data_IF_492414212903
#
_entry.id   IF_492414212903
#
_cell.length_a   1.000
_cell.length_b   1.000
_cell.length_c   1.000
_cell.angle_alpha   90.00
_cell.angle_beta   90.00
_cell.angle_gamma   90.00
#
_symmetry.space_group_name_H-M   'P 1'
#
loop_
_entity.id
_entity.type
_entity.pdbx_description
1 polymer ?
#
# COMPACT_ATOMS: atom_id res chain seq x y z
N UNK A 1 19.12 -20.05 23.12
CA UNK A 1 19.85 -18.50 23.39
C UNK A 1 18.65 -17.88 23.51
N UNK A 2 18.88 -16.97 24.74
CA UNK A 2 18.26 -15.50 25.58
C UNK A 2 16.75 -15.34 25.23
N UNK A 3 15.98 -15.72 26.03
CA UNK A 3 14.59 -15.18 26.16
C UNK A 3 15.03 -14.01 26.75
N UNK A 4 14.59 -12.97 26.67
CA UNK A 4 15.04 -11.47 27.22
C UNK A 4 13.05 -11.36 27.65
N UNK A 5 12.83 -11.59 29.05
CA UNK A 5 11.63 -11.35 29.48
C UNK A 5 11.73 -9.98 29.93
N UNK A 6 10.48 -9.50 29.09
CA UNK A 6 10.28 -7.69 29.59
C UNK A 6 10.18 -7.82 31.30
N UNK A 7 11.37 -6.38 31.28
CA UNK A 7 11.25 -5.90 33.05
C UNK A 7 10.50 -5.01 33.24
N UNK A 8 9.76 -4.00 34.04
CA UNK A 8 9.49 -3.22 34.14
C UNK A 8 10.37 -1.87 34.16
N UNK A 9 10.47 -1.23 33.12
CA UNK A 9 11.08 -0.18 32.66
C UNK A 9 11.70 0.54 33.78
N UNK A 10 11.15 0.65 35.27
CA UNK A 10 11.34 1.73 36.56
C UNK A 10 12.02 0.87 37.58
N UNK A 11 11.95 -0.32 37.81
CA UNK A 11 12.13 -1.31 38.61
C UNK A 11 12.47 -2.44 38.72
N UNK A 12 13.04 -2.72 37.27
CA UNK A 12 14.02 -3.96 36.93
C UNK A 12 12.97 -5.57 37.29
N UNK A 13 11.79 -5.19 37.90
CA UNK A 13 11.01 -6.33 38.40
C UNK A 13 10.13 -6.93 37.53
N UNK A 14 9.69 -8.16 37.60
CA UNK A 14 8.85 -8.34 36.94
C UNK A 14 7.17 -7.79 36.36
N UNK A 15 6.92 -7.58 35.34
CA UNK A 15 5.81 -6.29 34.89
C UNK A 15 4.76 -7.07 34.63
N UNK A 16 4.04 -6.83 35.66
CA UNK A 16 2.40 -7.25 35.68
C UNK A 16 1.49 -6.77 34.96
N UNK A 17 1.38 -4.97 34.31
CA UNK A 17 0.76 -4.63 33.34
C UNK A 17 1.24 -3.86 32.53
N UNK A 18 0.69 -3.07 31.31
CA UNK A 18 1.33 -2.33 30.40
C UNK A 18 -0.18 -1.09 30.14
N UNK A 19 1.45 0.17 29.94
CA UNK A 19 0.42 0.82 29.57
C UNK A 19 -0.39 1.18 28.49
N UNK A 20 -1.71 1.73 28.57
CA UNK A 20 -2.95 1.71 27.62
C UNK A 20 -2.47 2.72 26.36
N UNK A 21 -1.15 3.68 26.75
CA UNK A 21 -1.14 4.69 25.82
C UNK A 21 0.49 4.21 25.03
N UNK A 22 0.84 3.80 25.22
CA UNK A 22 2.87 3.24 24.84
C UNK A 22 2.96 1.82 25.13
N UNK A 23 2.05 1.25 25.61
CA UNK A 23 2.35 -0.47 26.23
C UNK A 23 3.49 -0.86 26.52
N UNK A 24 4.74 0.30 27.25
CA UNK A 24 5.24 -0.20 28.02
C UNK A 24 4.88 -1.05 29.26
N UNK A 25 5.65 -2.11 29.68
CA UNK A 25 5.56 -2.72 30.56
C UNK A 25 5.94 -2.49 32.43
N UNK A 26 4.96 -2.68 32.87
CA UNK A 26 4.92 -2.26 34.07
C UNK A 26 4.89 -2.95 35.54
N UNK A 27 5.23 -2.78 37.14
CA UNK A 27 5.18 -3.28 38.14
C UNK A 27 4.15 -3.06 38.60
N UNK A 28 4.10 -2.16 39.22
CA UNK A 28 2.67 -1.25 39.94
C UNK A 28 2.37 0.40 39.39
N UNK A 29 1.65 0.64 40.05
CA UNK A 29 0.43 1.99 39.77
C UNK A 29 1.78 2.78 39.99
N UNK A 30 2.27 2.83 41.14
CA UNK A 30 3.96 3.63 41.20
C UNK A 30 4.15 4.01 39.90
N UNK A 31 5.23 2.89 39.50
CA UNK A 31 5.47 2.77 38.09
C UNK A 31 5.03 3.37 36.54
N UNK A 32 3.50 3.42 36.88
CA UNK A 32 3.16 3.57 35.73
C UNK A 32 2.49 5.10 35.61
N UNK A 33 2.28 5.91 37.24
CA UNK A 33 2.57 6.95 37.70
C UNK A 33 3.79 7.73 37.20
N UNK A 34 4.57 7.35 37.39
CA UNK A 34 6.27 7.76 37.37
C UNK A 34 6.99 7.86 35.60
N UNK A 35 6.22 6.54 35.25
CA UNK A 35 6.16 6.64 33.67
C UNK A 35 5.23 7.67 32.93
N UNK A 36 3.94 8.08 33.18
CA UNK A 36 3.44 8.92 32.73
C UNK A 36 3.60 10.37 32.87
N UNK A 37 4.81 10.96 33.92
CA UNK A 37 5.03 11.57 34.27
C UNK A 37 6.42 12.36 33.09
N UNK A 38 7.01 11.32 33.19
CA UNK A 38 8.91 11.44 32.54
C UNK A 38 8.98 11.23 31.04
N UNK A 39 8.24 9.87 31.00
CA UNK A 39 8.34 8.94 29.23
C UNK A 39 7.41 8.59 28.75
N UNK A 40 5.89 8.83 29.09
CA UNK A 40 5.32 8.43 28.33
C UNK A 40 4.23 9.05 27.20
N UNK A 41 5.15 8.27 26.00
CA UNK A 41 5.76 8.98 24.48
C UNK A 41 4.73 7.97 23.87
N UNK A 42 3.19 8.31 23.32
CA UNK A 42 2.54 7.47 22.56
C UNK A 42 3.65 6.95 21.36
N UNK A 43 4.09 5.21 20.69
CA UNK A 43 4.88 5.17 19.85
C UNK A 43 4.11 5.85 18.84
N UNK A 44 4.90 6.23 17.82
CA UNK A 44 4.13 6.57 16.25
C UNK A 44 3.33 5.38 16.29
N UNK A 45 2.00 5.95 15.28
CA UNK A 45 1.24 5.00 14.74
C UNK A 45 2.02 3.92 14.04
N UNK A 46 1.95 2.68 13.95
CA UNK A 46 3.12 1.84 13.38
C UNK A 46 3.60 1.98 11.48
N UNK A 47 4.42 3.33 11.68
CA UNK A 47 4.66 3.86 10.27
C UNK A 47 3.85 2.50 9.61
N UNK A 48 3.12 2.55 8.34
CA UNK A 48 2.74 1.83 7.15
C UNK A 48 4.16 1.85 6.66
N UNK A 49 5.27 0.70 7.73
CA UNK A 49 6.22 0.86 6.11
C UNK A 49 6.07 0.18 5.21
N UNK A 50 5.89 0.98 4.34
CA UNK A 50 5.43 0.39 2.80
C UNK A 50 5.95 -0.96 2.18
N UNK A 51 6.08 -2.38 3.09
CA UNK A 51 5.82 -3.32 2.42
C UNK A 51 5.21 -3.66 0.93
N UNK A 52 5.63 -2.70 0.14
CA UNK A 52 5.84 -2.84 -1.47
C UNK A 52 6.89 -3.12 -1.63
N UNK A 53 6.88 -4.67 -0.98
CA UNK A 53 8.35 -5.72 -0.93
C UNK A 53 8.13 -6.77 -0.55
N UNK A 54 6.89 -7.59 -1.01
CA UNK A 54 6.63 -8.72 -0.70
C UNK A 54 5.87 -9.24 -1.94
N UNK A 55 7.00 -9.48 -2.96
CA UNK A 55 6.84 -10.41 -4.33
C UNK A 55 5.50 -9.84 -4.78
N UNK A 56 5.55 -9.02 -6.28
CA UNK A 56 5.02 -9.34 -7.12
C UNK A 56 6.41 -9.76 -7.84
N UNK A 57 6.50 -11.18 -7.50
CA UNK A 57 7.13 -11.92 -8.85
C UNK A 57 5.86 -12.18 -9.69
N UNK A 58 6.20 -11.32 -11.11
CA UNK A 58 5.64 -11.61 -11.97
C UNK A 58 5.70 -12.76 -12.11
N UNK A 59 5.31 -14.10 -12.06
CA UNK A 59 5.84 -15.49 -11.79
C UNK A 59 6.10 -15.60 -13.60
N UNK A 60 5.71 -15.22 -14.51
CA UNK A 60 5.80 -15.09 -15.80
C UNK A 60 5.88 -13.43 -16.87
N UNK A 61 6.59 -13.30 -17.10
CA UNK A 61 6.50 -11.57 -17.41
C UNK A 61 6.31 -12.17 -18.69
N UNK A 62 5.46 -11.70 -19.60
CA UNK A 62 5.76 -11.51 -21.23
C UNK A 62 5.99 -10.32 -21.81
N UNK A 63 5.88 -10.39 -23.53
CA UNK A 63 6.50 -8.98 -23.94
C UNK A 63 5.23 -7.70 -23.77
N UNK A 64 3.84 -7.91 -22.86
CA UNK A 64 3.13 -7.01 -22.98
C UNK A 64 3.13 -6.66 -21.13
N UNK A 65 4.15 -7.11 -20.64
CA UNK A 65 4.21 -7.11 -19.21
C UNK A 65 5.37 -5.57 -19.31
N UNK A 66 4.84 -4.77 -18.57
CA UNK A 66 5.82 -3.14 -18.12
C UNK A 66 6.80 -4.09 -17.35
N UNK A 67 8.06 -3.36 -17.01
CA UNK A 67 8.86 -3.08 -16.64
C UNK A 67 8.87 -2.40 -15.12
N UNK A 68 9.60 -2.46 -13.91
CA UNK A 68 9.22 -1.65 -12.84
C UNK A 68 9.68 -0.16 -12.75
N UNK A 69 10.43 0.00 -13.66
CA UNK A 69 10.62 1.01 -13.74
C UNK A 69 9.57 2.10 -14.00
N UNK A 70 9.39 1.47 -15.53
CA UNK A 70 7.81 1.87 -15.86
C UNK A 70 6.59 1.93 -15.09
N UNK A 71 6.47 1.53 -14.47
CA UNK A 71 5.68 1.28 -13.46
C UNK A 71 5.68 2.24 -11.93
N UNK A 72 7.14 2.49 -12.12
CA UNK A 72 7.38 3.73 -11.04
C UNK A 72 6.98 5.13 -11.91
N UNK A 73 6.92 5.25 -13.05
CA UNK A 73 6.75 6.62 -13.75
C UNK A 73 5.13 6.67 -12.80
N UNK A 74 4.42 5.96 -13.41
CA UNK A 74 2.56 5.78 -12.55
C UNK A 74 2.88 6.61 -10.98
N UNK A 75 3.71 6.49 -10.55
CA UNK A 75 3.59 6.64 -9.01
C UNK A 75 3.88 8.05 -8.62
N UNK A 76 4.56 8.56 -9.92
CA UNK A 76 4.90 9.88 -10.15
C UNK A 76 4.15 10.74 -10.50
N UNK A 77 3.00 10.65 -11.59
CA UNK A 77 2.54 11.33 -12.44
C UNK A 77 1.51 11.74 -11.45
N UNK A 78 1.02 13.22 -11.55
CA UNK A 78 0.53 13.80 -11.32
C UNK A 78 -1.60 13.66 -11.79
N UNK A 79 -1.19 13.32 -12.88
CA UNK A 79 -2.72 13.48 -13.68
C UNK A 79 -3.12 11.43 -13.14
N UNK A 80 -2.45 10.78 -12.85
CA UNK A 80 -2.97 9.51 -12.23
C UNK A 80 -3.54 9.66 -10.77
N UNK A 81 -2.53 9.84 -10.10
CA UNK A 81 -3.16 10.24 -8.73
C UNK A 81 -4.37 11.14 -8.63
N UNK A 82 -4.43 12.23 -9.45
CA UNK A 82 -6.21 13.10 -9.47
C UNK A 82 -6.49 11.90 -9.63
N UNK A 83 -6.81 10.69 -10.75
CA UNK A 83 -7.78 9.97 -10.47
C UNK A 83 -7.96 9.05 -9.81
N UNK A 84 -7.02 8.65 -9.23
CA UNK A 84 -6.80 7.87 -8.07
C UNK A 84 -7.43 8.63 -6.51
N UNK A 85 -7.85 9.78 -6.52
CA UNK A 85 -8.48 10.51 -5.49
C UNK A 85 -9.97 9.86 -5.77
N UNK A 86 -10.67 9.06 -6.51
CA UNK A 86 -12.03 8.99 -6.74
C UNK A 86 -12.03 7.33 -5.97
N UNK A 87 -12.67 7.57 -5.08
CA UNK A 87 -13.32 6.50 -4.38
C UNK A 87 -13.50 4.84 -5.26
N UNK A 88 -14.88 5.48 -6.34
CA UNK A 88 -15.63 4.34 -6.69
C UNK A 88 -13.96 3.59 -7.70
N UNK A 89 -13.21 4.66 -8.11
CA UNK A 89 -12.01 4.33 -9.30
C UNK A 89 -11.27 3.21 -7.87
N UNK A 90 -10.88 3.67 -6.99
CA UNK A 90 -10.16 2.34 -5.96
C UNK A 90 -10.89 1.36 -5.89
N UNK A 91 -12.31 1.38 -5.77
CA UNK A 91 -13.10 0.37 -5.18
C UNK A 91 -13.20 -0.89 -6.76
N UNK A 92 -13.24 -0.41 -8.12
CA UNK A 92 -13.51 -0.81 -9.12
C UNK A 92 -11.42 -1.46 -9.58
N UNK A 93 -10.69 -1.04 -9.30
CA UNK A 93 -8.98 -1.09 -9.20
C UNK A 93 -9.13 -2.45 -8.05
N UNK A 94 -9.53 -2.52 -6.75
CA UNK A 94 -9.23 -3.38 -5.49
C UNK A 94 -10.85 -5.07 -5.91
N UNK A 95 -11.58 -4.56 -6.90
CA UNK A 95 -12.43 -5.33 -7.16
C UNK A 95 -11.61 -6.38 -8.51
N UNK A 96 -10.87 -5.96 -9.16
CA UNK A 96 -10.33 -6.21 -10.38
C UNK A 96 -9.05 -7.12 -9.70
N UNK A 97 -8.21 -6.58 -8.84
CA UNK A 97 -6.74 -7.00 -8.22
C UNK A 97 -7.09 -8.42 -7.55
N UNK A 98 -8.43 -8.58 -6.71
CA UNK A 98 -8.81 -9.56 -5.54
C UNK A 98 -9.65 -10.49 -6.41
N UNK A 99 -10.11 -10.56 -7.92
CA UNK A 99 -10.70 -11.19 -8.58
C UNK A 99 -9.97 -12.28 -9.25
N UNK A 100 -11.48 -13.84 -9.11
CA UNK A 100 -10.36 -14.76 -9.78
C UNK A 100 -10.33 -14.57 -11.36
N UNK A 101 -11.58 -13.43 -11.80
CA UNK A 101 -11.99 -13.33 -13.34
C UNK A 101 -11.66 -12.29 -13.83
N UNK A 102 -10.41 -11.73 -13.56
CA UNK A 102 -9.98 -9.97 -13.97
C UNK A 102 -10.07 -9.54 -15.04
N UNK A 103 -10.23 -10.51 -16.01
CA UNK A 103 -10.30 -9.97 -17.68
C UNK A 103 -11.96 -9.21 -17.95
N UNK A 104 -12.42 -10.62 -17.11
CA UNK A 104 -14.36 -10.07 -17.44
C UNK A 104 -14.77 -8.62 -16.90
N UNK A 105 -13.50 -8.34 -15.56
CA UNK A 105 -13.94 -7.32 -14.57
C UNK A 105 -13.76 -6.29 -15.44
N UNK A 106 -12.26 -6.57 -16.07
CA UNK A 106 -11.58 -5.56 -16.98
C UNK A 106 -12.24 -4.74 -17.80
N UNK A 107 -13.11 -5.41 -18.77
CA UNK A 107 -14.47 -4.93 -19.78
C UNK A 107 -15.13 -4.94 -19.20
N UNK A 108 -15.95 -4.96 -18.41
CA UNK A 108 -16.82 -3.92 -17.25
C UNK A 108 -16.27 -3.23 -16.93
N UNK A 109 -15.17 -2.92 -16.16
CA UNK A 109 -14.72 -1.40 -15.94
C UNK A 109 -14.66 -0.38 -17.03
N UNK A 110 -14.43 -1.26 -17.93
CA UNK A 110 -13.76 -0.18 -19.40
C UNK A 110 -14.92 0.46 -19.89
N UNK A 111 -16.31 0.23 -19.52
CA UNK A 111 -17.54 0.94 -19.63
C UNK A 111 -17.69 2.08 -18.28
N UNK A 112 -17.05 2.16 -17.88
CA UNK A 112 -17.34 3.07 -16.54
C UNK A 112 -16.07 4.48 -17.02
N UNK A 113 -16.48 5.35 -17.18
CA UNK A 113 -15.82 6.81 -17.41
C UNK A 113 -14.94 7.38 -16.88
N UNK A 114 -14.51 6.79 -15.56
CA UNK A 114 -13.57 7.24 -14.86
C UNK A 114 -12.48 5.94 -14.67
N UNK A 115 -12.46 4.89 -14.93
CA UNK A 115 -11.74 3.98 -15.28
C UNK A 115 -10.93 4.04 -16.80
N UNK A 116 -11.66 4.51 -17.61
CA UNK A 116 -10.99 4.94 -18.75
C UNK A 116 -10.36 6.32 -18.59
N UNK A 117 -10.84 6.83 -18.57
CA UNK A 117 -9.89 8.07 -17.94
C UNK A 117 -8.61 7.71 -17.07
N UNK A 118 -8.86 7.12 -16.58
CA UNK A 118 -7.42 6.79 -15.43
C UNK A 118 -6.44 5.96 -16.74
N UNK A 119 -7.36 4.79 -17.11
CA UNK A 119 -6.08 4.05 -18.38
C UNK A 119 -5.91 4.69 -19.11
N UNK A 120 -6.30 5.77 -19.60
CA UNK A 120 -5.65 7.01 -20.91
C UNK A 120 -4.55 7.28 -19.89
N UNK A 121 -4.69 7.64 -18.80
CA UNK A 121 -4.01 8.83 -18.40
C UNK A 121 -2.39 7.40 -17.95
N UNK A 122 -2.50 6.69 -17.54
CA UNK A 122 -1.37 5.73 -17.23
C UNK A 122 -0.67 5.38 -18.80
N UNK A 123 -1.41 4.86 -19.70
CA UNK A 123 -1.20 4.97 -21.29
C UNK A 123 -0.42 5.84 -21.70
N UNK A 124 -0.79 7.18 -21.46
CA UNK A 124 -0.05 8.62 -21.88
C UNK A 124 1.87 8.51 -21.15
N UNK A 125 1.76 7.57 -20.11
CA UNK A 125 3.03 7.49 -19.01
C UNK A 125 3.61 6.81 -19.28
N UNK A 126 2.94 5.44 -19.96
CA UNK A 126 3.85 4.74 -20.10
C UNK A 126 4.18 3.89 -21.64
N UNK A 127 3.36 4.50 -22.60
CA UNK A 127 3.69 4.27 -23.88
C UNK A 127 4.63 5.51 -24.68
N UNK A 128 5.68 5.10 -25.41
CA UNK A 128 6.64 5.94 -25.91
C UNK A 128 5.84 6.86 -27.26
N UNK A 129 6.80 7.59 -27.47
CA UNK A 129 5.75 9.20 -28.25
C UNK A 129 5.58 9.03 -29.61
N UNK A 130 6.12 7.21 -30.28
CA UNK A 130 5.87 6.94 -31.61
C UNK A 130 5.26 5.87 -31.70
N UNK A 131 4.20 5.67 -30.98
CA UNK A 131 2.77 4.66 -30.98
C UNK A 131 1.58 5.35 -30.77
N UNK A 132 1.78 6.66 -30.83
CA UNK A 132 0.30 7.02 -31.23
C UNK A 132 -0.32 6.95 -32.32
N UNK A 133 -0.01 6.00 -33.66
CA UNK A 133 -0.91 6.13 -34.86
C UNK A 133 -0.96 4.34 -35.16
N UNK A 134 -0.74 3.31 -35.08
CA UNK A 134 -1.29 2.51 -35.53
C UNK A 134 -2.40 1.39 -34.64
N UNK A 135 -3.30 2.00 -34.81
CA UNK A 135 -4.64 0.43 -34.43
C UNK A 135 -5.17 0.84 -35.75
N UNK A 136 -4.53 -0.14 -36.67
CA UNK A 136 -4.91 0.15 -38.00
C UNK A 136 -6.28 -0.94 -37.72
N UNK A 137 -7.63 -0.91 -37.91
CA UNK A 137 -8.81 -1.12 -37.88
C UNK A 137 -8.53 -2.48 -38.73
N UNK A 138 -7.73 -3.39 -38.59
CA UNK A 138 -7.15 -4.50 -39.51
C UNK A 138 -7.66 -5.82 -38.85
N UNK A 139 -9.05 -6.20 -38.77
CA UNK A 139 -9.17 -7.84 -39.56
C UNK A 139 -10.81 -8.16 -38.64
N UNK A 140 -11.56 -8.80 -40.07
CA UNK A 140 -12.64 -9.53 -39.99
C UNK A 140 -13.79 -9.67 -39.18
#
# INVERSE_FOLDING_TARGET
MNSEGKVCTYCDSVPKYKCPNCFIPYCSVKCCQQHKLENCIKPPPPEENNKITEKQNISYPTEDTLPLEKLQQLKNSGSVKECLKNPHLRHIMTMIDKSSNPTDLIAQAMMEPIFVEFATECLKVVQPPDQSEVYSSDED
#
